data_IF_959282711433
#
_entry.id   IF_959282711433
#
_cell.length_a   1.000
_cell.length_b   1.000
_cell.length_c   1.000
_cell.angle_alpha   90.00
_cell.angle_beta   90.00
_cell.angle_gamma   90.00
#
_symmetry.space_group_name_H-M   'P 1'
#
loop_
_entity.id
_entity.type
_entity.pdbx_description
1 polymer ?
#
# COMPACT_ATOMS: atom_id res chain seq x y z
N UNK A 1 57.16 -10.71 6.98
CA UNK A 1 56.11 -9.97 7.56
C UNK A 1 54.75 -10.13 6.74
N UNK A 2 53.99 -10.56 7.69
CA UNK A 2 52.38 -10.81 7.45
C UNK A 2 51.98 -9.49 7.43
N UNK A 3 51.64 -8.85 6.52
CA UNK A 3 51.01 -7.59 6.03
C UNK A 3 49.59 -7.66 6.66
N UNK A 4 49.28 -6.29 7.26
CA UNK A 4 48.02 -6.95 7.93
C UNK A 4 46.66 -6.49 6.76
N UNK A 5 45.91 -7.81 6.60
CA UNK A 5 44.72 -7.95 6.17
C UNK A 5 44.04 -7.01 6.48
N UNK A 6 43.48 -6.22 5.82
CA UNK A 6 42.91 -4.69 5.95
C UNK A 6 41.03 -5.68 6.62
N UNK A 7 40.78 -5.19 7.40
CA UNK A 7 39.55 -5.60 8.23
C UNK A 7 39.00 -5.64 7.80
N UNK A 8 37.36 -6.86 7.24
CA UNK A 8 36.55 -6.12 6.46
C UNK A 8 35.53 -4.98 6.68
N UNK A 9 34.91 -4.48 5.54
CA UNK A 9 34.34 -3.56 5.93
C UNK A 9 33.41 -4.16 6.65
N UNK A 10 32.78 -2.94 7.87
CA UNK A 10 31.74 -3.18 8.57
C UNK A 10 30.65 -2.31 7.44
N UNK A 11 29.28 -3.47 7.98
CA UNK A 11 28.43 -3.21 6.26
C UNK A 11 27.18 -3.09 7.53
N UNK A 12 26.39 -2.68 7.73
CA UNK A 12 25.08 -2.55 8.64
C UNK A 12 24.14 -3.02 7.04
N UNK A 13 23.51 -4.22 7.41
CA UNK A 13 22.49 -4.62 6.31
C UNK A 13 21.26 -3.43 6.96
N UNK A 14 20.67 -3.15 5.30
CA UNK A 14 19.67 -2.31 5.46
C UNK A 14 18.25 -3.22 4.95
N UNK A 15 17.26 -3.76 5.55
CA UNK A 15 16.30 -3.77 5.27
C UNK A 15 14.99 -2.69 5.18
N UNK A 16 14.57 -2.57 3.82
CA UNK A 16 12.91 -1.56 3.29
C UNK A 16 12.01 -2.40 3.91
N UNK A 17 10.59 -1.71 4.42
CA UNK A 17 9.31 -2.23 5.49
C UNK A 17 8.99 -2.84 4.00
N UNK A 18 8.49 -2.35 2.73
CA UNK A 18 7.91 -2.67 1.85
C UNK A 18 8.63 -3.78 0.72
N UNK A 19 9.78 -3.42 0.33
CA UNK A 19 10.45 -4.36 -0.43
C UNK A 19 11.11 -5.24 0.32
N UNK A 20 11.55 -5.55 1.75
CA UNK A 20 11.93 -6.77 2.57
C UNK A 20 11.00 -7.76 3.07
N UNK A 21 10.53 -7.28 3.83
CA UNK A 21 9.85 -7.66 5.05
C UNK A 21 8.11 -8.09 4.18
N UNK A 22 7.56 -7.14 3.68
CA UNK A 22 5.99 -7.70 3.33
C UNK A 22 6.68 -8.83 2.16
N UNK A 23 7.31 -8.87 1.06
CA UNK A 23 8.26 -9.43 0.31
C UNK A 23 8.35 -10.99 0.99
N UNK A 24 9.02 -10.56 2.18
CA UNK A 24 9.16 -12.23 2.55
C UNK A 24 8.59 -12.73 3.22
N UNK A 25 7.27 -11.79 3.96
CA UNK A 25 5.95 -12.30 4.72
C UNK A 25 5.44 -13.17 3.54
N UNK A 26 5.37 -12.69 2.34
CA UNK A 26 4.42 -13.72 1.29
C UNK A 26 4.77 -14.52 1.09
N UNK A 27 6.61 -14.72 0.65
CA UNK A 27 7.05 -15.90 0.55
C UNK A 27 8.81 -15.88 0.76
N UNK A 28 9.59 -16.28 1.96
CA UNK A 28 10.52 -16.57 1.72
C UNK A 28 11.58 -16.82 0.60
N UNK A 29 11.32 -17.86 0.16
CA UNK A 29 12.17 -18.76 -1.33
C UNK A 29 11.65 -17.21 -2.43
N UNK A 30 10.32 -16.67 -2.77
CA UNK A 30 10.65 -15.88 -3.84
C UNK A 30 11.35 -14.92 -3.62
N UNK A 31 11.36 -14.18 -2.61
CA UNK A 31 11.99 -13.53 -2.02
C UNK A 31 13.25 -13.44 -1.95
N UNK A 32 13.75 -14.30 -1.69
CA UNK A 32 15.44 -14.88 -1.97
C UNK A 32 15.85 -14.82 -3.21
N UNK A 33 15.03 -15.59 -4.23
CA UNK A 33 15.10 -15.49 -5.41
C UNK A 33 15.46 -14.07 -6.56
N UNK A 34 14.44 -13.24 -5.76
CA UNK A 34 13.74 -11.75 -6.78
C UNK A 34 15.27 -10.47 -5.98
N UNK A 35 15.29 -10.64 -4.67
CA UNK A 35 15.87 -9.27 -3.78
C UNK A 35 17.42 -9.61 -3.89
N UNK A 36 17.72 -11.15 -4.15
CA UNK A 36 19.27 -11.47 -3.81
C UNK A 36 19.85 -12.05 -5.32
N UNK A 37 18.71 -12.57 -6.46
CA UNK A 37 18.79 -12.98 -7.94
C UNK A 37 18.39 -12.16 -8.83
N UNK A 38 18.39 -10.44 -8.61
CA UNK A 38 18.04 -9.92 -9.35
C UNK A 38 17.25 -10.14 -10.10
N UNK A 39 15.91 -11.01 -10.07
CA UNK A 39 15.61 -11.60 -10.98
C UNK A 39 13.58 -10.78 -10.92
N UNK A 40 13.34 -9.70 -12.16
CA UNK A 40 12.22 -9.13 -11.87
C UNK A 40 10.79 -9.92 -11.71
N UNK A 41 9.41 -9.57 -11.09
CA UNK A 41 8.85 -10.76 -11.06
C UNK A 41 8.16 -10.76 -12.54
N UNK A 42 7.73 -11.87 -12.85
CA UNK A 42 6.94 -12.01 -13.80
C UNK A 42 5.26 -11.63 -14.26
N UNK A 43 4.61 -11.36 -13.37
CA UNK A 43 3.36 -11.00 -13.38
C UNK A 43 3.39 -9.51 -12.61
N UNK A 44 3.07 -8.52 -12.83
CA UNK A 44 3.52 -6.93 -12.42
C UNK A 44 2.05 -6.40 -12.17
N UNK A 45 0.58 -7.36 -12.61
CA UNK A 45 -0.09 -6.48 -12.40
C UNK A 45 -0.71 -5.44 -11.42
N UNK A 46 -0.82 -6.07 -9.94
CA UNK A 46 -1.05 -5.59 -8.62
C UNK A 46 0.23 -4.47 -8.45
N UNK A 47 1.69 -4.41 -9.09
CA UNK A 47 2.56 -3.51 -8.77
C UNK A 47 1.96 -2.95 -9.89
N UNK A 48 1.78 -3.24 -10.98
CA UNK A 48 1.53 -1.70 -11.76
C UNK A 48 0.56 -0.79 -11.44
N UNK A 49 -0.86 -1.75 -10.95
CA UNK A 49 -2.08 -1.08 -10.78
C UNK A 49 -1.51 -0.03 -9.42
N UNK A 50 -0.71 -0.73 -8.66
CA UNK A 50 -0.38 0.00 -7.57
C UNK A 50 0.83 0.84 -7.48
N UNK A 51 1.89 1.23 -8.34
CA UNK A 51 2.86 2.40 -8.75
C UNK A 51 2.18 3.12 -9.83
N UNK A 52 1.16 2.79 -10.66
CA UNK A 52 0.45 3.82 -11.48
C UNK A 52 -0.24 4.55 -10.46
N UNK A 53 -1.45 3.99 -9.44
CA UNK A 53 -1.80 4.78 -8.54
C UNK A 53 -1.30 5.96 -7.93
N UNK A 54 -0.22 6.02 -7.10
CA UNK A 54 0.99 6.19 -6.81
C UNK A 54 1.43 7.30 -7.07
N UNK A 55 1.80 7.19 -8.42
CA UNK A 55 2.76 8.33 -9.39
C UNK A 55 1.45 9.20 -9.85
N UNK A 56 0.02 8.64 -10.03
CA UNK A 56 -0.96 9.50 -10.79
C UNK A 56 -1.34 10.46 -9.69
N UNK A 57 -1.49 10.12 -8.40
CA UNK A 57 -1.67 11.05 -7.40
C UNK A 57 -0.70 11.52 -6.95
N UNK A 58 0.88 11.57 -6.81
CA UNK A 58 1.95 12.20 -6.62
C UNK A 58 2.00 13.69 -8.12
N UNK A 59 1.85 12.95 -9.34
CA UNK A 59 1.65 13.94 -10.50
C UNK A 59 0.70 15.08 -10.29
N UNK A 60 -0.06 14.30 -9.92
CA UNK A 60 -1.80 15.21 -9.77
C UNK A 60 -1.76 16.46 -8.39
N UNK A 61 -1.15 15.93 -6.99
CA UNK A 61 -0.91 16.86 -6.58
C UNK A 61 0.27 17.59 -6.83
N UNK A 62 1.42 17.61 -7.49
CA UNK A 62 3.06 18.26 -7.93
C UNK A 62 1.57 19.02 -8.79
N UNK A 63 1.25 19.40 -9.92
CA UNK A 63 0.07 20.16 -10.75
C UNK A 63 -0.98 21.14 -10.32
N UNK A 64 -1.28 20.40 -9.27
CA UNK A 64 -2.30 21.17 -8.19
C UNK A 64 -1.45 22.06 -7.18
N UNK A 65 -0.61 21.77 -6.91
CA UNK A 65 0.10 22.89 -6.49
C UNK A 65 0.92 23.92 -6.78
N UNK A 66 1.04 23.98 -8.19
CA UNK A 66 1.34 24.86 -9.22
C UNK A 66 0.36 25.96 -9.85
N UNK A 67 -0.70 25.18 -10.06
CA UNK A 67 -1.57 25.78 -10.33
C UNK A 67 -3.22 26.28 -10.10
N UNK A 68 -3.19 25.63 -8.66
CA UNK A 68 -4.17 25.43 -7.78
C UNK A 68 -5.76 25.00 -8.41
N UNK A 69 -5.40 24.18 -9.42
CA UNK A 69 -6.96 23.62 -10.60
C UNK A 69 -8.01 23.71 -9.51
N UNK A 70 -9.35 23.92 -9.98
CA UNK A 70 -10.73 23.77 -8.81
C UNK A 70 -10.95 22.07 -9.39
N UNK A 71 -11.29 21.58 -8.31
CA UNK A 71 -11.90 20.44 -8.48
C UNK A 71 -13.74 20.79 -8.53
N UNK A 72 -14.57 19.47 -9.45
CA UNK A 72 -13.59 18.75 -10.31
C UNK A 72 -12.88 18.98 -11.08
N UNK A 73 -11.70 18.48 -11.51
CA UNK A 73 -10.68 17.50 -12.47
C UNK A 73 -11.70 16.77 -13.51
N UNK A 74 -11.81 17.63 -14.87
CA UNK A 74 -11.89 16.70 -16.26
C UNK A 74 -10.93 15.77 -16.63
N UNK A 75 -11.48 14.32 -16.89
CA UNK A 75 -10.28 13.21 -16.76
C UNK A 75 -9.99 13.61 -18.43
N UNK A 76 -10.09 13.96 -19.37
CA UNK A 76 -9.43 14.23 -20.57
C UNK A 76 -8.63 15.01 -20.39
N UNK A 77 -9.16 16.40 -20.09
CA UNK A 77 -8.04 17.66 -19.84
C UNK A 77 -6.97 17.92 -18.74
N UNK A 78 -7.64 17.11 -17.89
CA UNK A 78 -6.67 17.41 -16.49
C UNK A 78 -5.92 16.61 -16.37
N UNK A 79 -6.49 14.84 -15.96
CA UNK A 79 -6.02 13.73 -15.87
C UNK A 79 -5.48 12.50 -16.66
N UNK A 80 -5.91 13.10 -17.77
CA UNK A 80 -5.40 11.83 -18.59
C UNK A 80 -4.17 12.16 -18.82
N UNK A 81 -3.32 13.13 -19.36
CA UNK A 81 -2.09 13.66 -19.71
C UNK A 81 -1.37 13.05 -18.63
N UNK A 82 -1.60 12.93 -17.09
CA UNK A 82 -1.26 12.60 -16.44
C UNK A 82 -0.76 11.17 -16.03
N UNK A 83 -1.90 10.57 -16.56
CA UNK A 83 -1.80 9.09 -16.49
C UNK A 83 -0.92 8.41 -17.53
N UNK A 84 -0.89 9.00 -18.74
CA UNK A 84 -0.48 8.77 -20.21
C UNK A 84 1.23 8.90 -19.79
N UNK A 85 2.23 10.30 -19.12
CA UNK A 85 2.83 10.26 -18.19
C UNK A 85 3.70 9.43 -17.48
N UNK A 86 2.37 8.59 -16.65
CA UNK A 86 2.61 7.19 -15.58
C UNK A 86 3.05 6.23 -16.54
N UNK A 87 1.79 6.13 -16.98
CA UNK A 87 2.35 4.92 -17.67
C UNK A 87 3.48 4.57 -19.07
N UNK A 88 3.82 5.67 -19.60
CA UNK A 88 5.24 6.22 -19.95
C UNK A 88 6.54 5.37 -19.08
N UNK A 89 6.52 5.64 -18.00
CA UNK A 89 7.52 6.01 -16.88
C UNK A 89 7.19 4.30 -16.69
N UNK A 90 6.17 3.61 -16.46
CA UNK A 90 6.15 2.43 -16.07
C UNK A 90 6.33 1.45 -17.40
N UNK A 91 6.30 1.61 -18.38
CA UNK A 91 6.48 0.58 -19.30
C UNK A 91 8.10 0.74 -19.71
N UNK A 92 8.78 2.20 -19.17
CA UNK A 92 10.38 2.28 -19.44
C UNK A 92 10.93 1.19 -18.75
N UNK A 93 10.09 0.83 -17.31
CA UNK A 93 10.57 0.08 -16.46
C UNK A 93 10.06 -1.37 -16.42
N UNK A 94 9.69 -1.87 -17.68
CA UNK A 94 9.60 -2.82 -18.14
C UNK A 94 7.96 -3.13 -17.21
N UNK A 95 7.19 -2.65 -16.95
CA UNK A 95 6.26 -2.83 -15.77
C UNK A 95 4.62 -2.30 -17.31
N UNK A 96 3.95 -3.26 -17.59
CA UNK A 96 2.63 -3.11 -18.17
C UNK A 96 1.76 -3.65 -17.90
N UNK A 97 0.27 -2.57 -18.28
CA UNK A 97 -1.22 -3.00 -18.12
C UNK A 97 -1.48 -4.32 -18.23
N UNK A 98 -1.68 -5.02 -17.72
CA UNK A 98 -1.85 -6.52 -18.27
C UNK A 98 -2.82 -7.01 -19.40
N UNK A 99 -4.01 -5.96 -18.60
CA UNK A 99 -5.21 -6.06 -19.70
C UNK A 99 -5.82 -4.99 -20.08
N UNK A 100 -6.41 -4.50 -21.46
CA UNK A 100 -6.92 -3.64 -21.37
C UNK A 100 -8.27 -3.00 -21.69
N UNK A 101 -8.49 -3.95 -20.92
CA UNK A 101 -9.97 -3.95 -19.40
C UNK A 101 -10.00 -3.02 -18.46
N UNK A 102 -8.34 -2.87 -17.84
CA UNK A 102 -7.74 -2.54 -16.62
C UNK A 102 -7.41 -1.17 -16.98
N UNK A 103 -6.59 -0.72 -18.26
CA UNK A 103 -6.02 0.41 -18.58
C UNK A 103 -5.89 0.61 -19.85
N UNK A 104 -6.39 1.89 -20.39
CA UNK A 104 -5.96 1.62 -22.17
C UNK A 104 -4.80 2.78 -22.17
N UNK A 105 -3.64 1.58 -22.66
CA UNK A 105 -2.69 2.59 -23.44
C UNK A 105 -2.14 2.84 -24.81
N UNK A 106 -2.36 4.36 -25.07
CA UNK A 106 -2.25 4.79 -26.26
C UNK A 106 -0.30 4.25 -27.01
N UNK A 107 0.17 4.04 -26.36
CA UNK A 107 1.53 3.78 -26.70
C UNK A 107 1.72 2.38 -27.29
N UNK A 108 0.73 1.49 -27.24
CA UNK A 108 0.43 -0.19 -27.12
C UNK A 108 -0.33 0.03 -28.50
N UNK A 109 -1.22 1.61 -29.15
CA UNK A 109 -2.02 0.70 -30.41
C UNK A 109 -1.03 1.09 -31.68
N UNK A 110 -0.54 -0.16 -32.46
CA UNK A 110 0.37 -0.12 -33.06
C UNK A 110 0.17 0.65 -35.03
N UNK A 111 -1.09 0.79 -34.49
CA UNK A 111 -1.47 1.22 -36.25
C UNK A 111 -2.20 2.57 -36.09
N UNK A 112 -1.96 3.20 -35.44
CA UNK A 112 -2.56 4.45 -35.57
C UNK A 112 -2.05 5.38 -34.66
N UNK A 113 -1.60 6.91 -35.29
CA UNK A 113 -1.26 8.27 -34.93
C UNK A 113 -2.63 8.97 -33.93
N UNK A 114 -3.09 8.35 -32.94
CA UNK A 114 -3.94 8.52 -31.87
C UNK A 114 -3.21 9.50 -30.34
N UNK A 115 -4.22 10.26 -30.61
CA UNK A 115 -3.88 11.80 -29.58
C UNK A 115 -5.28 11.46 -28.35
N UNK A 116 -4.95 12.02 -27.76
CA UNK A 116 -5.76 12.59 -26.55
C UNK A 116 -7.21 12.37 -26.71
N UNK A 117 -6.82 13.44 -28.12
CA UNK A 117 -8.50 14.45 -28.52
C UNK A 117 -9.13 12.89 -29.40
N UNK A 118 -8.90 11.49 -29.75
CA UNK A 118 -9.00 10.77 -30.52
C UNK A 118 -9.76 9.59 -29.04
N UNK A 119 -9.83 9.92 -27.93
CA UNK A 119 -10.41 9.35 -27.31
C UNK A 119 -11.59 9.44 -26.42
N UNK A 120 -12.54 8.01 -26.46
CA UNK A 120 -13.70 8.10 -26.14
C UNK A 120 -14.25 8.05 -24.75
N UNK A 121 -15.17 8.23 -24.27
CA UNK A 121 -16.07 8.12 -23.17
C UNK A 121 -15.71 6.29 -22.67
N UNK A 122 -16.01 5.02 -23.28
CA UNK A 122 -15.82 3.52 -23.61
C UNK A 122 -14.06 3.68 -22.89
N UNK A 123 -12.87 4.47 -23.80
CA UNK A 123 -11.62 4.43 -23.29
C UNK A 123 -11.66 4.80 -21.79
N UNK A 124 -12.01 6.00 -21.29
CA UNK A 124 -12.29 6.43 -19.96
C UNK A 124 -12.99 5.70 -18.94
N UNK A 125 -13.91 4.80 -19.36
CA UNK A 125 -14.44 3.94 -18.28
C UNK A 125 -13.30 2.71 -18.12
N UNK A 126 -12.28 2.73 -18.50
CA UNK A 126 -11.48 1.18 -17.76
C UNK A 126 -11.09 1.41 -16.31
N UNK A 127 -10.86 0.24 -15.63
CA UNK A 127 -11.07 0.65 -13.75
C UNK A 127 -9.79 1.43 -13.53
N UNK A 128 -8.83 1.56 -13.85
CA UNK A 128 -7.44 1.86 -13.55
C UNK A 128 -8.13 3.74 -13.14
N UNK A 129 -8.16 3.99 -14.79
CA UNK A 129 -8.61 5.37 -14.98
C UNK A 129 -9.72 5.92 -14.27
N UNK A 130 -10.75 5.15 -14.09
CA UNK A 130 -11.69 4.90 -13.03
C UNK A 130 -11.48 5.71 -11.64
N UNK A 131 -11.08 4.66 -11.22
CA UNK A 131 -9.57 4.72 -9.66
C UNK A 131 -9.31 6.25 -9.64
N UNK A 132 -8.63 6.05 -10.48
CA UNK A 132 -7.68 7.20 -10.38
C UNK A 132 -8.49 9.03 -10.31
N UNK A 133 -9.12 8.86 -11.29
CA UNK A 133 -9.97 10.11 -11.49
C UNK A 133 -11.18 10.22 -10.23
N UNK A 134 -11.67 9.07 -9.65
CA UNK A 134 -12.45 8.85 -8.54
C UNK A 134 -11.78 9.16 -7.40
N UNK A 135 -10.78 8.68 -7.19
CA UNK A 135 -9.64 9.35 -6.32
C UNK A 135 -9.31 10.78 -5.97
N UNK A 136 -8.46 11.43 -7.44
CA UNK A 136 -8.91 13.16 -7.74
C UNK A 136 -9.64 13.88 -6.98
N UNK A 137 -10.53 13.82 -7.66
CA UNK A 137 -11.96 13.94 -7.66
C UNK A 137 -12.85 13.99 -5.63
N UNK A 138 -12.74 12.85 -5.21
CA UNK A 138 -13.13 12.88 -3.79
C UNK A 138 -11.66 13.00 -3.01
N UNK A 139 -10.91 12.67 -2.93
CA UNK A 139 -10.01 12.81 -2.01
C UNK A 139 -8.94 13.36 -2.72
N UNK A 140 -8.63 13.87 -3.26
CA UNK A 140 -7.41 15.06 -3.37
C UNK A 140 -8.26 16.45 -3.75
N UNK A 141 -9.39 17.01 -3.23
CA UNK A 141 -9.54 18.07 -3.01
C UNK A 141 -9.64 18.42 -1.17
N UNK A 142 -9.69 17.03 -0.42
CA UNK A 142 -8.96 17.49 0.51
C UNK A 142 -8.03 17.15 1.23
N UNK A 143 -7.26 16.31 0.59
CA UNK A 143 -5.90 15.81 0.65
C UNK A 143 -4.98 16.67 -0.12
N UNK A 144 -5.21 17.22 -0.52
CA UNK A 144 -3.44 18.05 -1.32
C UNK A 144 -3.52 19.45 -0.52
N UNK A 145 -4.87 20.08 0.09
CA UNK A 145 -4.42 20.59 0.67
C UNK A 145 -3.86 20.67 1.88
N UNK A 146 -3.60 19.36 2.66
CA UNK A 146 -2.79 18.91 3.64
C UNK A 146 -1.46 18.46 3.51
N UNK A 147 -1.42 18.26 2.42
CA UNK A 147 0.37 17.40 2.34
C UNK A 147 1.01 18.35 2.82
N UNK A 148 2.19 18.14 3.39
CA UNK A 148 3.21 18.85 4.16
C UNK A 148 4.40 18.67 3.21
N UNK A 149 4.05 17.10 2.97
CA UNK A 149 5.69 16.40 2.14
C UNK A 149 5.04 15.09 1.37
N UNK A 150 5.16 14.79 -0.02
CA UNK A 150 5.05 13.68 -0.60
C UNK A 150 6.51 12.80 -0.84
N UNK A 151 6.41 11.89 -0.92
CA UNK A 151 7.20 10.69 -1.06
C UNK A 151 8.53 10.57 -0.17
N UNK A 152 8.46 11.12 1.31
CA UNK A 152 9.38 11.15 2.25
C UNK A 152 10.15 9.96 2.72
N UNK A 153 11.58 10.00 2.42
CA UNK A 153 12.46 9.08 2.87
C UNK A 153 12.88 8.37 3.88
N UNK A 154 12.59 7.77 4.92
CA UNK A 154 12.65 7.72 6.26
C UNK A 154 13.06 6.49 6.36
N UNK A 155 14.68 6.64 7.48
CA UNK A 155 15.27 5.90 8.12
C UNK A 155 16.07 5.83 9.20
N UNK A 156 16.00 4.84 10.00
CA UNK A 156 16.54 4.18 11.68
C UNK A 156 17.39 3.07 11.52
N UNK A 157 18.01 2.94 12.71
CA UNK A 157 18.80 1.69 12.71
C UNK A 157 18.23 1.21 14.06
N UNK A 158 18.49 -0.07 14.17
CA UNK A 158 17.94 -0.97 15.61
C UNK A 158 19.01 -1.68 15.70
N UNK A 159 18.93 -2.88 16.85
CA UNK A 159 19.93 -3.49 17.41
C UNK A 159 19.61 -4.76 16.22
N UNK A 160 20.94 -5.68 16.13
CA UNK A 160 20.58 -7.47 15.40
C UNK A 160 19.26 -8.28 16.23
N UNK A 161 18.67 -8.70 15.81
CA UNK A 161 17.86 -9.70 17.01
C UNK A 161 18.54 -10.68 16.34
N UNK A 162 18.88 -11.12 18.22
CA UNK A 162 19.68 -12.65 18.45
C UNK A 162 20.98 -12.86 17.99
N UNK A 163 21.62 -11.35 18.07
CA UNK A 163 23.26 -11.18 17.77
C UNK A 163 23.79 -12.06 18.46
N UNK A 164 24.65 -12.32 17.30
CA UNK A 164 25.91 -13.50 17.92
C UNK A 164 27.48 -12.45 17.41
N UNK A 165 28.25 -12.38 18.15
CA UNK A 165 29.61 -12.03 17.17
C UNK A 165 30.04 -12.92 16.52
N UNK A 166 30.30 -14.34 16.55
CA UNK A 166 30.38 -15.31 15.97
C UNK A 166 29.95 -15.86 14.06
N UNK A 167 28.83 -15.38 14.61
CA UNK A 167 27.39 -15.73 13.60
C UNK A 167 26.79 -14.44 12.40
N UNK A 168 26.74 -13.56 13.16
CA UNK A 168 25.90 -12.11 12.84
C UNK A 168 26.62 -11.51 12.05
N UNK A 169 26.14 -11.20 11.01
CA UNK A 169 26.97 -9.93 10.24
C UNK A 169 27.73 -8.38 10.61
N UNK A 170 26.40 -8.31 11.71
CA UNK A 170 26.39 -7.26 12.10
C UNK A 170 25.79 -6.94 13.20
N UNK A 171 25.85 -6.40 14.62
CA UNK A 171 25.04 -5.87 15.62
C UNK A 171 24.40 -4.93 15.58
N UNK A 172 23.92 -4.10 14.71
CA UNK A 172 23.02 -3.48 13.82
C UNK A 172 22.19 -4.06 12.63
N UNK A 173 20.92 -3.23 12.18
CA UNK A 173 20.73 -3.59 10.95
C UNK A 173 19.77 -2.13 10.74
N UNK A 174 19.61 -1.53 9.28
CA UNK A 174 18.78 -0.29 9.18
C UNK A 174 17.89 -0.63 8.87
N UNK A 175 17.00 -0.07 8.59
CA UNK A 175 15.09 -0.18 8.60
C UNK A 175 15.55 1.36 7.69
N UNK A 176 14.74 0.92 6.16
CA UNK A 176 14.41 2.13 5.10
C UNK A 176 12.52 2.08 5.02
N UNK A 177 12.45 3.15 5.02
CA UNK A 177 10.97 3.31 4.15
C UNK A 177 10.86 4.50 3.62
N UNK A 178 9.27 4.77 2.67
CA UNK A 178 9.11 5.68 1.73
C UNK A 178 7.43 5.93 2.48
N UNK A 179 6.95 7.11 3.14
CA UNK A 179 5.91 7.40 3.47
C UNK A 179 5.36 8.22 2.06
N UNK A 180 4.26 7.99 1.60
CA UNK A 180 4.12 8.53 0.13
C UNK A 180 3.08 9.72 0.47
N UNK A 181 2.41 10.18 1.64
CA UNK A 181 2.45 11.46 2.19
C UNK A 181 2.79 11.61 4.10
N UNK A 182 3.05 13.04 4.19
CA UNK A 182 3.20 13.56 5.20
C UNK A 182 2.03 14.53 5.69
N UNK A 183 1.26 14.76 6.39
CA UNK A 183 0.41 15.65 6.82
C UNK A 183 1.20 16.63 7.59
N UNK A 184 1.02 17.62 8.17
CA UNK A 184 1.09 18.48 9.09
C UNK A 184 0.01 19.25 9.61
N UNK A 185 -0.03 19.76 11.03
CA UNK A 185 -1.64 20.41 11.48
C UNK A 185 -1.20 20.98 13.07
N UNK A 186 -1.71 21.83 13.30
CA UNK A 186 -1.67 22.40 14.40
C UNK A 186 -2.88 22.24 15.34
N UNK A 187 -2.45 21.61 16.57
CA UNK A 187 -3.68 21.38 17.48
C UNK A 187 -4.69 22.78 17.87
N UNK A 188 -5.86 22.85 17.74
CA UNK A 188 -6.57 23.94 18.43
C UNK A 188 -7.34 23.58 18.99
N UNK A 189 -7.44 23.20 20.21
CA UNK A 189 -8.51 22.97 21.36
C UNK A 189 -9.54 23.99 21.62
N UNK A 190 -9.62 25.29 21.47
CA UNK A 190 -10.49 26.16 20.91
C UNK A 190 -11.08 25.95 19.81
N UNK A 191 -12.43 25.32 19.55
CA UNK A 191 -13.07 25.35 18.56
C UNK A 191 -14.06 26.06 18.71
N UNK A 192 -13.80 27.46 18.23
CA UNK A 192 -14.51 28.21 17.82
C UNK A 192 -13.86 28.49 16.47
N UNK A 193 -13.77 28.21 15.38
CA UNK A 193 -13.77 28.51 13.77
C UNK A 193 -12.19 29.56 14.02
N UNK A 194 -11.28 29.08 13.28
CA UNK A 194 -10.38 29.79 12.29
C UNK A 194 -9.83 28.43 11.24
N UNK A 195 -10.58 28.17 10.26
CA UNK A 195 -10.62 29.06 8.84
C UNK A 195 -12.13 28.46 8.53
N UNK A 196 -13.17 29.03 7.64
CA UNK A 196 -13.65 28.51 6.59
C UNK A 196 -13.71 27.34 5.87
N UNK A 197 -12.67 27.12 5.57
CA UNK A 197 -11.94 25.96 5.03
C UNK A 197 -11.47 24.60 5.74
N UNK A 198 -11.68 24.61 7.38
CA UNK A 198 -11.47 22.92 7.87
C UNK A 198 -12.78 23.08 7.79
N UNK A 199 -14.22 23.39 7.91
CA UNK A 199 -15.66 22.79 8.34
C UNK A 199 -15.82 21.65 7.07
N UNK A 200 -15.14 22.12 5.83
CA UNK A 200 -15.38 21.02 4.62
C UNK A 200 -14.49 20.30 3.79
N UNK A 201 -13.49 20.04 4.95
CA UNK A 201 -12.51 18.76 4.93
C UNK A 201 -13.42 17.40 5.11
N UNK A 202 -13.34 16.48 4.56
CA UNK A 202 -13.65 15.19 4.92
C UNK A 202 -12.72 14.26 5.65
N UNK A 203 -11.68 14.43 5.27
CA UNK A 203 -10.26 14.00 6.32
C UNK A 203 -10.33 14.04 7.39
N UNK A 204 -10.59 15.61 8.02
CA UNK A 204 -10.57 16.14 9.33
C UNK A 204 -11.87 15.92 9.69
N UNK A 205 -12.54 15.68 9.12
CA UNK A 205 -14.22 15.50 9.60
C UNK A 205 -14.36 13.72 9.96
N UNK A 206 -13.70 13.25 9.25
CA UNK A 206 -13.66 11.76 10.03
C UNK A 206 -12.55 11.69 11.08
N UNK A 207 -11.40 12.41 10.92
CA UNK A 207 -10.68 12.12 12.56
C UNK A 207 -11.40 12.60 13.94
N UNK A 208 -12.22 13.93 13.56
CA UNK A 208 -12.83 14.49 14.22
C UNK A 208 -14.16 13.44 15.08
N UNK A 209 -14.43 12.53 14.36
CA UNK A 209 -15.65 11.37 14.78
C UNK A 209 -14.77 10.27 15.22
N UNK A 210 -13.53 10.24 15.32
CA UNK A 210 -12.89 8.98 15.60
C UNK A 210 -12.65 9.58 17.49
N UNK A 211 -12.76 8.51 18.30
CA UNK A 211 -12.80 8.81 19.88
C UNK A 211 -11.36 8.45 20.19
N UNK A 212 -10.78 7.70 19.54
CA UNK A 212 -9.41 7.04 20.28
C UNK A 212 -8.04 8.54 19.60
N UNK A 213 -8.67 9.18 18.38
CA UNK A 213 -7.59 10.33 18.30
C UNK A 213 -8.26 11.31 19.12
N UNK A 214 -9.68 11.53 19.13
CA UNK A 214 -9.76 12.48 20.12
C UNK A 214 -9.34 12.39 21.64
N UNK A 215 -9.01 11.75 22.15
CA UNK A 215 -8.41 11.18 23.28
C UNK A 215 -6.99 11.47 23.41
N UNK A 216 -6.37 11.40 22.28
CA UNK A 216 -4.84 11.55 21.69
C UNK A 216 -4.54 12.87 21.45
N UNK A 217 -5.02 13.61 21.02
CA UNK A 217 -5.10 15.04 20.73
C UNK A 217 -5.48 15.92 22.06
N UNK A 218 -6.01 15.34 23.02
CA UNK A 218 -6.92 16.20 23.76
C UNK A 218 -5.03 16.19 25.57
N UNK A 219 -4.54 15.46 25.04
CA UNK A 219 -3.26 15.05 25.67
C UNK A 219 -2.27 16.34 25.57
N UNK A 220 -1.87 16.66 24.14
CA UNK A 220 -0.96 18.00 23.61
C UNK A 220 -1.32 19.06 24.16
N UNK A 221 -0.89 20.16 24.22
CA UNK A 221 -1.12 21.54 24.60
C UNK A 221 -1.82 22.17 23.10
N UNK A 222 -2.66 23.14 23.70
CA UNK A 222 -3.09 24.35 22.28
C UNK A 222 -1.71 24.57 21.31
N UNK A 223 -1.91 24.97 20.04
CA UNK A 223 -1.00 25.44 19.15
C UNK A 223 0.56 24.29 19.22
N UNK A 224 0.29 23.53 19.91
CA UNK A 224 1.59 22.10 19.45
C UNK A 224 1.41 21.64 17.88
N UNK A 225 2.03 21.10 17.38
CA UNK A 225 1.82 20.82 15.71
C UNK A 225 1.73 19.35 16.06
N UNK A 226 0.92 18.41 15.02
CA UNK A 226 1.29 16.70 15.12
C UNK A 226 1.12 16.83 13.50
N UNK A 227 1.34 15.31 13.03
CA UNK A 227 1.92 14.93 12.04
C UNK A 227 0.67 13.66 11.74
N UNK A 228 0.26 13.67 10.41
CA UNK A 228 -0.19 12.54 10.11
C UNK A 228 0.19 11.85 8.96
N UNK A 229 0.71 10.42 9.19
CA UNK A 229 1.14 9.56 7.92
C UNK A 229 -0.44 9.19 7.07
N UNK A 230 0.00 9.32 5.55
CA UNK A 230 -1.19 9.11 4.56
C UNK A 230 -0.52 8.35 3.63
N UNK A 231 -1.37 6.77 3.32
CA UNK A 231 -0.75 5.78 2.31
C UNK A 231 -1.83 5.37 1.37
N UNK A 232 -2.13 4.86 -0.12
CA UNK A 232 -2.96 4.62 -0.53
C UNK A 232 -2.72 3.35 -1.06
N UNK A 233 -3.64 2.41 -1.29
CA UNK A 233 -3.89 1.19 -1.36
C UNK A 233 -4.67 0.98 -2.43
N UNK A 234 -4.17 0.62 -3.42
CA UNK A 234 -4.61 0.34 -4.72
C UNK A 234 -6.05 -1.31 -4.70
N UNK A 235 -6.42 -1.42 -3.56
CA UNK A 235 -7.06 -2.58 -3.08
C UNK A 235 -8.10 -2.38 -2.63
N UNK A 236 -9.23 -3.85 -2.64
CA UNK A 236 -10.31 -3.68 -1.88
C UNK A 236 -10.02 -3.76 -0.13
N UNK A 237 -10.58 -2.78 0.61
CA UNK A 237 -10.38 -2.61 1.84
C UNK A 237 -10.27 -4.00 2.92
N UNK A 238 -9.34 -4.31 3.12
CA UNK A 238 -9.60 -5.86 4.18
C UNK A 238 -10.64 -5.91 5.23
N UNK A 239 -10.88 -6.96 5.44
CA UNK A 239 -11.89 -7.46 5.98
C UNK A 239 -10.83 -7.54 7.60
N UNK A 240 -11.81 -7.02 8.51
CA UNK A 240 -11.43 -6.72 10.41
C UNK A 240 -10.72 -8.15 10.96
N UNK A 241 -11.05 -9.47 10.10
CA UNK A 241 -10.38 -10.66 10.62
C UNK A 241 -10.67 -11.75 9.39
N UNK A 242 -9.33 -12.67 9.67
CA UNK A 242 -9.09 -13.91 8.71
C UNK A 242 -10.22 -14.89 8.78
N UNK A 243 -10.53 -15.29 7.73
CA UNK A 243 -11.34 -16.70 7.86
C UNK A 243 -10.65 -17.77 7.83
N UNK A 244 -9.16 -17.80 6.75
CA UNK A 244 -8.19 -18.51 6.48
C UNK A 244 -6.83 -18.25 7.11
N UNK A 245 -6.40 -19.13 8.14
CA UNK A 245 -5.23 -18.67 8.71
C UNK A 245 -4.17 -19.16 8.08
N UNK A 246 -4.36 -19.05 7.03
CA UNK A 246 -3.13 -19.65 6.22
C UNK A 246 -2.86 -18.15 5.52
N UNK A 247 -4.02 -17.40 5.03
CA UNK A 247 -3.94 -16.34 4.35
C UNK A 247 -3.27 -15.16 5.17
N UNK A 248 -2.35 -14.29 4.13
CA UNK A 248 -1.80 -13.22 4.90
C UNK A 248 -2.82 -12.19 5.45
N UNK A 249 -3.11 -11.75 6.70
CA UNK A 249 -3.98 -11.02 7.40
C UNK A 249 -3.18 -9.76 6.54
N UNK A 250 -3.76 -9.01 5.39
CA UNK A 250 -3.37 -7.81 4.73
C UNK A 250 -3.83 -6.51 5.73
N UNK A 251 -4.49 -6.38 6.64
CA UNK A 251 -5.29 -5.41 7.52
C UNK A 251 -4.08 -5.10 8.45
N UNK A 252 -3.66 -6.15 9.17
CA UNK A 252 -2.71 -6.32 10.23
C UNK A 252 -1.41 -5.91 9.68
N UNK A 253 -0.75 -6.26 8.54
CA UNK A 253 0.25 -5.75 7.42
C UNK A 253 0.17 -4.62 7.53
N UNK A 254 -0.30 -4.13 6.85
CA UNK A 254 -0.95 -2.27 6.75
C UNK A 254 -1.07 -1.42 7.58
N UNK A 255 -1.40 -1.75 9.00
CA UNK A 255 -1.80 -1.53 10.58
C UNK A 255 -0.13 -1.14 10.86
N UNK A 256 0.58 -2.51 10.61
CA UNK A 256 2.22 -2.68 11.24
C UNK A 256 2.83 -1.15 9.95
N UNK A 257 2.81 -1.44 9.03
CA UNK A 257 3.33 -0.29 7.85
C UNK A 257 3.16 1.48 8.73
N UNK A 258 2.27 1.61 8.65
CA UNK A 258 1.95 2.58 9.37
C UNK A 258 2.71 3.17 10.77
N UNK A 259 2.52 2.07 11.49
CA UNK A 259 2.81 2.33 12.85
C UNK A 259 4.52 2.00 13.02
N UNK A 260 5.01 1.42 12.39
CA UNK A 260 6.73 1.73 11.66
C UNK A 260 7.43 2.89 10.91
N UNK A 261 6.42 3.56 10.09
CA UNK A 261 6.53 4.36 9.44
C UNK A 261 6.87 5.64 10.23
N UNK A 262 6.12 5.75 11.44
CA UNK A 262 5.38 6.64 12.78
C UNK A 262 6.65 6.29 13.56
N UNK A 263 7.34 5.47 13.58
CA UNK A 263 8.14 4.86 14.63
C UNK A 263 9.87 5.67 13.66
N UNK A 264 9.98 5.63 12.76
CA UNK A 264 11.09 6.17 11.68
C UNK A 264 11.42 7.27 11.71
N UNK A 265 9.62 7.91 11.24
CA UNK A 265 9.41 9.13 11.52
C UNK A 265 9.71 10.07 12.99
N UNK A 266 9.71 9.56 13.91
CA UNK A 266 9.99 9.78 14.98
C UNK A 266 11.57 9.88 15.69
N UNK A 267 12.18 9.73 14.45
CA UNK A 267 13.62 9.29 14.75
C UNK A 267 14.62 10.48 14.09
N UNK A 268 13.39 11.14 13.12
CA UNK A 268 13.98 12.09 12.56
C UNK A 268 14.43 13.55 13.18
N UNK A 269 14.97 14.49 12.64
CA UNK A 269 15.32 15.70 13.91
C UNK A 269 13.87 16.55 13.64
N UNK A 270 13.55 16.68 12.84
CA UNK A 270 12.34 18.26 12.28
C UNK A 270 11.10 17.24 12.95
N UNK A 271 10.76 15.88 13.44
CA UNK A 271 10.23 14.95 13.36
C UNK A 271 8.88 15.75 14.76
N UNK A 272 7.42 15.96 14.50
CA UNK A 272 6.47 16.15 15.30
C UNK A 272 5.80 15.18 15.61
N UNK A 273 5.01 15.32 16.81
CA UNK A 273 4.17 14.38 17.34
C UNK A 273 3.29 13.34 16.23
N UNK A 274 3.34 12.05 15.69
CA UNK A 274 2.61 11.71 15.23
C UNK A 274 1.26 10.69 15.81
N UNK A 275 0.13 11.24 15.07
CA UNK A 275 -0.94 11.02 16.28
C UNK A 275 -1.65 9.96 15.70
N UNK A 276 -1.58 9.80 14.47
CA UNK A 276 -2.63 8.34 13.82
C UNK A 276 -2.00 8.62 12.24
N UNK A 277 -2.41 7.34 11.69
CA UNK A 277 -2.13 7.42 10.23
C UNK A 277 -3.22 6.85 9.10
N UNK A 278 -3.73 7.21 8.34
CA UNK A 278 -4.88 7.08 7.46
C UNK A 278 -4.37 5.93 6.23
N UNK A 279 -5.52 5.00 6.01
CA UNK A 279 -4.96 4.28 4.51
C UNK A 279 -6.41 4.38 4.10
N UNK A 280 -6.11 5.01 2.37
CA UNK A 280 -7.22 5.06 1.59
C UNK A 280 -7.46 3.74 1.01
N UNK A 281 -8.41 3.10 0.65
CA UNK A 281 -8.66 1.91 -0.01
C UNK A 281 -9.49 2.45 -1.36
N UNK A 282 -8.41 2.32 -2.46
CA UNK A 282 -8.95 3.54 -3.41
C UNK A 282 -10.12 2.99 -4.68
N UNK A 283 -10.28 1.06 -4.27
CA UNK A 283 -11.37 -0.13 -4.94
C UNK A 283 -12.44 0.37 -4.49
N UNK A 284 -12.34 1.12 -2.92
CA UNK A 284 -13.48 1.44 -2.85
C UNK A 284 -14.73 2.06 -3.78
N UNK A 285 -13.90 3.19 -4.05
CA UNK A 285 -14.53 4.35 -4.83
C UNK A 285 -14.84 4.08 -6.18
N UNK A 286 -14.60 2.75 -6.37
CA UNK A 286 -14.95 2.27 -7.61
C UNK A 286 -14.42 0.50 -7.66
N UNK A 287 -15.63 -0.46 -7.30
CA UNK A 287 -15.75 -1.34 -7.10
C UNK A 287 -16.15 -2.50 -8.23
N UNK A 288 -15.39 -3.10 -8.49
CA UNK A 288 -15.39 -4.13 -9.50
C UNK A 288 -16.40 -5.35 -9.35
N UNK A 289 -16.49 -6.25 -10.43
CA UNK A 289 -17.69 -6.96 -9.57
C UNK A 289 -16.98 -8.03 -8.89
N UNK A 290 -15.62 -8.40 -8.85
CA UNK A 290 -14.77 -8.90 -8.32
C UNK A 290 -14.57 -8.65 -6.41
N UNK A 291 -14.60 -6.95 -6.75
CA UNK A 291 -14.67 -6.46 -5.20
C UNK A 291 -15.82 -6.78 -4.40
N UNK A 292 -17.10 -6.35 -5.49
CA UNK A 292 -18.56 -6.73 -4.76
C UNK A 292 -18.91 -8.01 -4.63
N UNK A 293 -18.21 -9.01 -5.02
CA UNK A 293 -18.70 -10.28 -4.01
C UNK A 293 -18.09 -10.69 -2.92
N UNK A 294 -16.38 -10.29 -3.07
CA UNK A 294 -15.94 -10.10 -1.75
C UNK A 294 -16.48 -9.26 -0.81
N UNK A 295 -16.70 -8.29 -1.08
CA UNK A 295 -17.35 -7.26 0.14
C UNK A 295 -19.09 -8.04 0.37
N UNK A 296 -19.77 -8.55 -0.33
CA UNK A 296 -21.03 -9.13 0.14
C UNK A 296 -20.77 -10.45 0.62
N UNK A 297 -19.52 -10.93 0.47
CA UNK A 297 -19.61 -12.56 1.47
C UNK A 297 -18.87 -11.57 2.83
N UNK A 298 -18.46 -10.42 2.80
CA UNK A 298 -17.56 -9.37 4.09
C UNK A 298 -18.96 -9.57 5.23
N UNK A 299 -20.17 -8.60 4.27
CA UNK A 299 -21.31 -8.22 5.14
C UNK A 299 -21.67 -9.40 4.94
N UNK A 300 -22.06 -10.59 4.78
CA UNK A 300 -23.09 -11.83 5.13
C UNK A 300 -22.11 -12.25 6.59
N UNK A 301 -20.49 -12.43 6.52
CA UNK A 301 -20.38 -12.88 7.20
C UNK A 301 -19.72 -11.98 8.69
N UNK A 302 -19.95 -10.97 8.70
CA UNK A 302 -19.75 -10.14 10.20
C UNK A 302 -17.87 -9.61 9.83
N UNK A 303 -17.41 -9.57 8.95
CA UNK A 303 -15.93 -9.39 8.62
C UNK A 303 -15.94 -7.91 8.27
N UNK A 304 -16.84 -7.04 8.21
CA UNK A 304 -16.30 -5.74 7.75
C UNK A 304 -16.57 -4.94 9.14
N UNK A 305 -16.00 -3.48 9.19
CA UNK A 305 -16.22 -2.78 10.12
C UNK A 305 -16.86 -1.58 9.45
N UNK A 306 -17.47 -1.18 8.28
CA UNK A 306 -18.19 -0.44 7.68
C UNK A 306 -18.94 -1.16 6.57
N UNK A 307 -20.67 -0.45 7.14
CA UNK A 307 -21.44 -0.87 5.76
C UNK A 307 -22.98 -1.41 6.58
N UNK A 308 -23.18 -1.60 7.62
CA UNK A 308 -24.27 -2.21 8.15
C UNK A 308 -24.86 -0.83 8.61
N UNK A 309 -24.47 0.21 8.27
CA UNK A 309 -25.03 1.26 8.65
C UNK A 309 -25.81 2.35 7.50
N UNK A 310 -25.48 1.49 6.18
CA UNK A 310 -25.91 1.52 4.75
C UNK A 310 -27.02 0.77 4.72
N UNK A 311 -28.02 0.53 5.11
CA UNK A 311 -29.12 -0.26 4.61
C UNK A 311 -30.03 -0.58 3.61
N UNK A 312 -29.53 0.53 2.66
CA UNK A 312 -30.11 0.32 1.14
C UNK A 312 -29.01 -0.12 0.40
N UNK A 313 -27.55 0.52 0.62
CA UNK A 313 -26.80 -0.33 -0.06
C UNK A 313 -26.38 -1.83 0.28
N UNK A 314 -26.45 -2.25 1.61
CA UNK A 314 -26.53 -3.39 2.15
C UNK A 314 -27.57 -4.75 0.94
N UNK A 315 -28.48 -4.12 0.89
CA UNK A 315 -29.87 -4.85 0.58
C UNK A 315 -29.77 -4.76 -0.99
N UNK A 316 -28.97 -3.69 -1.80
CA UNK A 316 -28.66 -4.00 -3.17
C UNK A 316 -27.41 -4.64 -3.59
N UNK A 317 -26.37 -5.21 -2.82
CA UNK A 317 -24.78 -5.99 -3.13
C UNK A 317 -25.98 -7.57 -2.08
N UNK A 318 -26.91 -7.43 -1.32
CA UNK A 318 -27.27 -9.04 -1.24
C UNK A 318 -28.48 -9.17 -1.88
N UNK A 319 -28.39 -8.75 -2.95
CA UNK A 319 -29.90 -8.88 -3.96
C UNK A 319 -29.43 -9.29 -5.39
N UNK A 320 -28.07 -8.66 -5.89
CA UNK A 320 -27.55 -8.51 -6.65
C UNK A 320 -26.55 -10.16 -7.14
N UNK A 321 -26.95 -10.70 -8.02
CA UNK A 321 -26.16 -11.39 -8.75
C UNK A 321 -24.66 -11.19 -9.59
N UNK A 322 -23.99 -11.70 -9.56
CA UNK A 322 -22.82 -11.36 -10.35
C UNK A 322 -22.72 -11.10 -12.32
N UNK A 323 -23.92 -11.99 -12.55
CA UNK A 323 -24.32 -11.73 -14.03
C UNK A 323 -24.54 -10.64 -14.44
N UNK A 324 -25.41 -9.74 -13.11
CA UNK A 324 -26.05 -8.85 -12.98
C UNK A 324 -25.44 -7.59 -13.48
N UNK A 325 -26.01 -6.31 -13.72
CA UNK A 325 -25.24 -5.32 -14.13
C UNK A 325 -24.85 -4.87 -12.68
N UNK A 326 -23.76 -4.17 -12.30
CA UNK A 326 -22.88 -3.61 -11.11
C UNK A 326 -24.52 -2.70 -10.24
N UNK A 327 -24.30 -2.79 -9.49
CA UNK A 327 -25.42 -2.27 -8.45
C UNK A 327 -25.06 -0.90 -7.90
N UNK A 328 -25.86 0.18 -8.42
CA UNK A 328 -25.26 1.64 -8.23
C UNK A 328 -25.62 2.17 -6.88
N UNK A 329 -24.22 1.66 -5.94
CA UNK A 329 -24.09 2.02 -4.29
C UNK A 329 -23.82 3.72 -4.34
N UNK A 330 -24.47 3.86 -2.82
CA UNK A 330 -24.49 5.55 -2.57
C UNK A 330 -22.40 5.83 -2.67
N UNK A 331 -22.65 7.54 -2.18
CA UNK A 331 -21.08 7.66 -3.34
C UNK A 331 -20.86 7.47 -1.14
N UNK A 332 -21.33 8.03 0.08
CA UNK A 332 -21.20 7.92 1.51
C UNK A 332 -20.64 6.18 1.46
N UNK A 333 -21.59 5.47 1.25
CA UNK A 333 -20.81 4.06 1.88
C UNK A 333 -19.45 3.90 0.99
N UNK A 334 -19.52 4.46 -0.21
CA UNK A 334 -17.92 3.86 -0.92
C UNK A 334 -16.75 4.93 -0.09
N UNK A 335 -17.34 6.30 0.00
CA UNK A 335 -16.56 7.17 0.84
C UNK A 335 -16.11 6.70 2.45
N UNK A 336 -16.68 5.85 3.44
CA UNK A 336 -16.69 5.33 4.15
C UNK A 336 -16.30 4.34 4.23
N UNK A 337 -15.83 3.60 3.21
CA UNK A 337 -15.47 1.99 3.28
C UNK A 337 -14.19 2.92 2.68
N UNK A 338 -13.67 3.82 1.62
CA UNK A 338 -12.76 3.89 1.54
C UNK A 338 -11.66 4.28 1.93
N UNK A 339 -11.60 4.62 3.24
CA UNK A 339 -10.69 5.32 4.74
C UNK A 339 -10.98 4.60 5.79
N UNK A 340 -9.42 4.33 6.24
CA UNK A 340 -9.62 3.26 7.84
C UNK A 340 -8.28 4.43 8.42
N UNK A 341 -8.69 4.90 9.59
CA UNK A 341 -7.66 5.57 10.78
C UNK A 341 -7.30 4.57 11.34
N UNK A 342 -5.63 4.66 11.90
CA UNK A 342 -4.75 3.60 12.57
C UNK A 342 -4.41 4.74 13.34
N UNK A 343 -5.04 4.61 15.03
CA UNK A 343 -4.25 5.20 16.07
C UNK A 343 -2.95 4.67 16.02
N UNK A 344 -2.27 5.64 16.55
CA UNK A 344 -0.79 5.46 16.64
C UNK A 344 0.08 5.03 17.94
N UNK A 345 -0.67 3.93 18.74
CA UNK A 345 -0.55 3.46 20.33
C UNK A 345 1.12 2.99 20.29
N UNK A 346 1.83 3.62 21.67
CA UNK A 346 3.35 3.40 22.04
C UNK A 346 3.17 2.03 21.59
N UNK A 347 2.32 1.29 22.37
CA UNK A 347 2.41 -0.24 22.76
C UNK A 347 2.20 -0.90 21.13
N UNK A 348 1.33 -0.15 20.40
CA UNK A 348 1.13 -1.21 19.02
C UNK A 348 2.76 -0.75 18.58
N UNK A 349 2.70 0.61 18.37
CA UNK A 349 4.46 0.49 17.72
C UNK A 349 4.96 -0.61 17.90
N UNK A 350 5.43 -0.56 19.12
CA UNK A 350 6.45 -1.93 19.68
C UNK A 350 6.59 -3.04 19.52
N UNK A 351 5.23 -3.67 19.74
CA UNK A 351 4.70 -4.65 18.88
C UNK A 351 4.98 -4.59 17.43
N UNK A 352 4.82 -3.52 16.45
CA UNK A 352 5.06 -3.93 15.13
C UNK A 352 6.52 -3.94 15.01
N UNK A 353 7.16 -3.40 15.66
CA UNK A 353 8.60 -3.54 15.75
C UNK A 353 9.38 -5.02 15.98
N UNK A 354 8.86 -5.39 17.02
CA UNK A 354 8.48 -6.71 17.75
C UNK A 354 8.72 -7.40 16.29
N UNK A 355 7.51 -7.65 15.91
CA UNK A 355 7.31 -8.33 14.25
C UNK A 355 8.20 -8.13 13.62
N UNK A 356 8.83 -7.00 13.42
CA UNK A 356 9.54 -6.58 12.46
C UNK A 356 11.26 -7.00 12.70
N UNK A 357 11.73 -6.74 13.61
CA UNK A 357 12.65 -7.89 14.67
C UNK A 357 12.33 -9.29 14.39
N UNK A 358 11.70 -9.99 14.60
CA UNK A 358 11.63 -11.58 13.90
C UNK A 358 11.48 -11.67 12.58
N UNK A 359 10.85 -11.01 12.11
CA UNK A 359 11.49 -11.03 10.65
C UNK A 359 12.69 -10.72 9.98
N UNK A 360 13.45 -10.11 10.17
CA UNK A 360 14.90 -9.87 10.19
C UNK A 360 15.69 -11.04 10.60
N UNK A 361 15.23 -11.37 11.84
CA UNK A 361 15.77 -12.67 12.65
C UNK A 361 15.89 -14.11 11.73
N UNK A 362 14.58 -13.74 11.10
CA UNK A 362 14.25 -14.61 10.42
C UNK A 362 15.14 -15.08 8.81
N UNK A 363 15.52 -13.46 8.19
CA UNK A 363 16.02 -13.19 6.64
C UNK A 363 17.54 -13.42 7.08
N UNK A 364 17.94 -13.04 7.98
CA UNK A 364 19.47 -13.13 8.48
C UNK A 364 20.05 -14.97 9.12
N UNK A 365 18.61 -15.95 9.29
CA UNK A 365 19.33 -17.19 9.97
C UNK A 365 19.17 -17.91 8.74
N UNK A 366 18.51 -17.30 7.74
CA UNK A 366 18.36 -18.02 6.21
C UNK A 366 19.45 -17.73 5.75
N UNK A 367 20.16 -16.55 5.53
CA UNK A 367 21.24 -16.04 4.53
C UNK A 367 22.10 -16.84 5.31
N UNK A 368 22.58 -16.69 6.95
CA UNK A 368 23.37 -17.61 7.78
C UNK A 368 23.44 -18.81 7.32
N UNK A 369 22.13 -19.76 7.15
CA UNK A 369 22.22 -21.18 6.36
C UNK A 369 22.87 -21.01 5.26
N UNK A 370 22.41 -20.61 4.29
CA UNK A 370 23.07 -20.84 3.00
C UNK A 370 24.25 -19.89 2.56
N UNK A 371 25.00 -18.83 3.43
CA UNK A 371 26.56 -18.67 3.72
C UNK A 371 27.39 -20.01 4.41
N UNK A 372 26.54 -21.12 5.25
CA UNK A 372 27.22 -21.82 5.61
C UNK A 372 27.37 -23.37 4.70
N UNK A 373 26.49 -23.13 3.53
CA UNK A 373 26.58 -23.96 2.66
C UNK A 373 25.41 -24.82 2.44
N UNK A 374 24.35 -24.50 3.04
CA UNK A 374 23.14 -25.43 3.35
C UNK A 374 22.50 -24.49 1.52
N UNK A 375 21.71 -26.01 0.88
CA UNK A 375 20.78 -25.62 -0.56
C UNK A 375 19.80 -24.36 0.05
N UNK A 376 19.54 -23.67 -0.85
CA UNK A 376 18.41 -22.29 -1.04
C UNK A 376 17.12 -22.97 -1.00
N UNK A 377 17.04 -24.10 -1.15
CA UNK A 377 15.67 -24.69 -0.96
C UNK A 377 15.32 -25.08 0.68
N UNK A 378 16.54 -25.75 1.03
CA UNK A 378 16.78 -25.90 2.79
C UNK A 378 17.08 -24.54 3.62
N UNK A 379 17.34 -23.62 3.40
CA UNK A 379 17.89 -22.12 3.60
C UNK A 379 16.09 -21.40 3.86
N UNK A 380 15.61 -21.13 2.71
CA UNK A 380 14.78 -20.52 2.55
C UNK A 380 13.51 -20.82 2.51
N UNK A 381 12.28 -21.21 3.11
CA UNK A 381 11.20 -21.87 2.89
C UNK A 381 10.28 -21.17 2.58
N UNK A 382 9.77 -22.24 0.94
CA UNK A 382 8.34 -21.91 0.22
C UNK A 382 7.07 -22.21 1.18
N UNK A 383 6.28 -21.28 1.46
CA UNK A 383 5.01 -21.14 2.59
C UNK A 383 4.14 -19.73 1.61
N UNK A 384 3.41 -20.33 1.21
CA UNK A 384 2.55 -19.45 0.47
C UNK A 384 1.06 -19.60 0.00
N UNK A 385 0.20 -18.90 0.11
CA UNK A 385 -1.31 -19.01 -0.66
C UNK A 385 -0.98 -19.49 -2.26
N UNK A 386 -2.36 -20.42 -2.49
CA UNK A 386 -2.26 -20.43 -4.12
C UNK A 386 -2.12 -19.69 -5.06
N UNK A 387 -2.87 -18.60 -4.76
CA UNK A 387 -2.95 -17.31 -5.11
C UNK A 387 -1.71 -16.75 -5.87
N UNK A 388 -0.48 -16.51 -4.75
CA UNK A 388 1.13 -16.35 -5.01
C UNK A 388 1.95 -17.28 -5.98
N UNK A 389 1.54 -18.84 -5.26
CA UNK A 389 1.55 -19.72 -6.08
C UNK A 389 1.71 -19.90 -7.50
N UNK A 390 0.32 -19.75 -7.70
CA UNK A 390 -0.16 -19.54 -9.08
C UNK A 390 1.02 -18.63 -10.43
N UNK A 391 0.68 -17.37 -9.46
CA UNK A 391 1.59 -15.83 -10.12
C UNK A 391 3.27 -16.14 -9.98
N UNK A 392 3.65 -16.76 -9.03
CA UNK A 392 5.16 -17.44 -8.88
C UNK A 392 6.02 -18.08 -10.61
N UNK A 393 6.81 -17.12 -10.14
CA UNK A 393 7.56 -17.43 -11.81
C UNK A 393 8.67 -19.14 -11.44
N UNK A 394 8.72 -19.13 -10.47
CA UNK A 394 9.66 -19.98 -9.87
C UNK A 394 8.78 -21.45 -9.58
N UNK A 395 7.32 -21.14 -9.84
CA UNK A 395 6.59 -22.33 -9.44
C UNK A 395 7.21 -24.25 -9.78
N UNK A 396 7.22 -24.16 -11.17
CA UNK A 396 7.99 -25.18 -12.03
C UNK A 396 9.14 -25.89 -11.27
N UNK A 397 9.75 -25.60 -10.50
CA UNK A 397 10.67 -26.18 -9.81
C UNK A 397 11.18 -25.67 -8.10
N UNK A 398 9.69 -24.69 -7.73
CA UNK A 398 9.47 -24.83 -6.42
C UNK A 398 9.02 -26.35 -5.64
N UNK A 399 9.64 -26.99 -5.15
CA UNK A 399 9.14 -28.50 -4.43
C UNK A 399 8.09 -27.85 -3.66
N UNK A 400 7.32 -27.26 -2.95
CA UNK A 400 5.98 -27.23 -1.89
C UNK A 400 5.28 -26.21 -2.74
N UNK A 401 5.04 -26.10 -4.36
CA UNK A 401 4.28 -25.33 -5.30
C UNK A 401 2.96 -26.09 -4.49
N UNK A 402 1.51 -25.00 -3.97
CA UNK A 402 0.60 -25.50 -3.23
C UNK A 402 -0.63 -25.56 -4.34
N UNK A 403 -0.33 -25.32 -6.09
CA UNK A 403 -1.00 -25.60 -6.84
C UNK A 403 -1.02 -27.28 -7.12
N UNK A 404 -2.54 -27.63 -7.13
CA UNK A 404 -2.11 -29.12 -7.69
C UNK A 404 -2.37 -29.01 -9.15
N UNK A 405 -0.93 -29.36 -9.69
CA UNK A 405 -0.88 -29.61 -11.20
C UNK A 405 -2.02 -30.44 -11.89
N UNK A 406 -3.30 -29.98 -12.23
CA UNK A 406 -3.88 -30.58 -13.17
C UNK A 406 -3.29 -31.38 -14.14
N UNK A 407 -3.04 -32.79 -14.07
CA UNK A 407 -2.42 -33.27 -15.21
C UNK A 407 -2.94 -33.61 -16.30
N UNK A 408 -2.67 -32.32 -17.36
CA UNK A 408 -2.88 -32.42 -18.41
C UNK A 408 -2.78 -33.69 -19.59
N UNK A 409 -3.09 -34.77 -18.94
CA UNK A 409 -3.67 -35.76 -20.51
C UNK A 409 -3.31 -34.93 -21.57
N UNK A 410 -2.84 -34.93 -22.71
CA UNK A 410 -2.62 -34.31 -24.21
C UNK A 410 -3.34 -35.69 -24.75
N UNK A 411 -4.25 -35.90 -25.87
CA UNK A 411 -4.99 -37.23 -25.88
C UNK A 411 -4.13 -37.70 -26.81
#
# INVERSE_FOLDING_TARGET
MKLPSRSKSYMIPEYSLTGDLLSFLTCNLQYRYQNKGTLPPSKPVQRWFGEFIHGVLEEAYIQWKQEQTQFPWDWKRDIRPIEELIDLRLQVRGLYPHDEDLFFSILNQPDKDLTIDDLNEHDHQKLASARAERAINIWGKHLFPLIDSSELLIKGIRKMPDYNEHTSRSNYYGINGVVDVLTSMKINKSLEQSTLDNFNNKIIEFLKKDSDFQKRISKFSDGDDYEIIIDYKGMKRPPLKMIDSKAEDKWETHKQQILTYSWLRSKQEDAKPIVAGIIFYLNELVPSKEDLVLIKDELNNNLTDVGYEYENDVRLIEKWQEEDKAPELSNDFKIERSIRIINVDEKEQDNALLKFDSVVANIENSLIKEMNGCKIQDSWKADSDERTCSACDFKTFCKNNSVKTKDFKIP
#
